data_IF_665347677822
#
_entry.id   IF_665347677822
#
_cell.length_a   1.000
_cell.length_b   1.000
_cell.length_c   1.000
_cell.angle_alpha   90.00
_cell.angle_beta   90.00
_cell.angle_gamma   90.00
#
_symmetry.space_group_name_H-M   'P 1'
#
loop_
_entity.id
_entity.type
_entity.pdbx_description
1 polymer ?
#
# COMPACT_ATOMS: atom_id res chain seq x y z
N UNK A 1 -1.00 1.40 -0.89
CA UNK A 1 -0.91 1.57 0.22
C UNK A 1 -1.56 2.03 1.63
N UNK A 2 -0.99 1.40 2.89
CA UNK A 2 -1.95 0.83 3.74
C UNK A 2 -2.57 2.03 4.06
N UNK A 3 -3.60 2.26 4.52
CA UNK A 3 -4.74 3.00 5.43
C UNK A 3 -4.30 3.20 6.48
N UNK A 4 -3.84 4.24 7.10
CA UNK A 4 -3.53 5.05 8.69
C UNK A 4 -5.23 4.55 9.33
N UNK A 5 -5.03 3.76 10.10
CA UNK A 5 -6.18 3.44 11.37
C UNK A 5 -6.46 4.44 12.00
N UNK A 6 -6.85 5.32 12.81
CA UNK A 6 -7.02 5.94 13.61
C UNK A 6 -7.41 5.03 15.34
N UNK A 7 -7.57 3.95 15.26
CA UNK A 7 -7.98 3.23 16.42
C UNK A 7 -6.89 2.10 16.04
N UNK A 8 -6.59 1.88 17.45
CA UNK A 8 -5.82 0.95 17.94
C UNK A 8 -6.18 -0.12 18.52
N UNK A 9 -7.28 0.18 19.37
CA UNK A 9 -8.08 -0.85 19.98
C UNK A 9 -9.05 -1.61 19.30
N UNK A 10 -8.96 -2.85 19.39
CA UNK A 10 -10.21 -3.79 18.42
C UNK A 10 -10.77 -4.40 19.87
N UNK A 11 -12.12 -5.09 20.06
CA UNK A 11 -13.33 -5.61 20.14
C UNK A 11 -12.99 -7.40 19.56
N UNK A 12 -13.49 -7.85 20.48
CA UNK A 12 -13.94 -9.43 20.16
C UNK A 12 -14.62 -9.37 18.62
N UNK A 13 -15.65 -8.40 18.24
CA UNK A 13 -16.80 -8.43 17.74
C UNK A 13 -16.64 -7.52 16.52
N UNK A 14 -15.47 -6.83 16.38
CA UNK A 14 -14.23 -6.38 15.37
C UNK A 14 -13.67 -7.40 14.58
N UNK A 15 -13.20 -7.73 15.17
CA UNK A 15 -12.13 -9.41 14.71
C UNK A 15 -13.34 -10.48 13.87
N UNK A 16 -14.44 -10.63 14.48
CA UNK A 16 -15.67 -11.79 14.35
C UNK A 16 -16.13 -10.75 12.57
N UNK A 17 -16.31 -9.44 12.63
CA UNK A 17 -16.89 -8.95 11.77
C UNK A 17 -15.87 -9.31 10.47
N UNK A 18 -14.35 -8.34 10.58
CA UNK A 18 -13.48 -8.77 9.94
C UNK A 18 -12.97 -10.29 8.97
N UNK A 19 -13.47 -11.46 9.99
CA UNK A 19 -13.56 -12.36 9.39
C UNK A 19 -14.43 -13.02 8.61
N UNK A 20 -15.59 -12.31 8.90
CA UNK A 20 -16.70 -12.51 7.95
C UNK A 20 -16.52 -11.73 6.53
N UNK A 21 -16.55 -10.97 6.16
CA UNK A 21 -16.36 -9.51 5.39
C UNK A 21 -15.11 -10.33 4.40
N UNK A 22 -13.41 -10.63 4.89
CA UNK A 22 -12.65 -11.58 4.45
C UNK A 22 -13.46 -12.68 3.73
N UNK A 23 -13.94 -13.77 4.31
CA UNK A 23 -14.29 -15.12 3.79
C UNK A 23 -15.31 -14.62 2.73
N UNK A 24 -16.17 -13.48 2.51
CA UNK A 24 -17.36 -12.91 1.61
C UNK A 24 -16.60 -12.61 0.17
N UNK A 25 -15.46 -11.50 0.65
CA UNK A 25 -14.51 -11.07 -0.19
C UNK A 25 -13.76 -11.69 -1.19
N UNK A 26 -12.73 -12.79 -0.20
CA UNK A 26 -12.15 -13.97 -1.18
C UNK A 26 -13.06 -14.70 -2.01
N UNK A 27 -14.92 -15.21 -1.14
CA UNK A 27 -15.52 -16.05 -2.05
C UNK A 27 -16.21 -15.14 -3.48
N UNK A 28 -16.22 -13.84 -3.73
CA UNK A 28 -16.83 -13.04 -4.54
C UNK A 28 -15.24 -13.15 -5.55
N UNK A 29 -13.96 -12.72 -5.05
CA UNK A 29 -13.10 -12.69 -5.97
C UNK A 29 -12.75 -14.27 -6.37
N UNK A 30 -13.04 -15.35 -5.85
CA UNK A 30 -13.19 -16.82 -6.13
C UNK A 30 -13.99 -17.07 -7.45
N UNK A 31 -15.09 -16.30 -7.69
CA UNK A 31 -16.35 -16.27 -8.48
C UNK A 31 -16.20 -15.51 -9.71
N UNK A 32 -15.20 -14.16 -9.45
CA UNK A 32 -14.65 -13.67 -10.62
C UNK A 32 -13.71 -14.10 -11.25
N UNK A 33 -12.56 -15.18 -10.80
CA UNK A 33 -12.12 -16.13 -11.75
C UNK A 33 -12.21 -17.04 -12.72
N UNK A 34 -13.34 -17.45 -11.88
CA UNK A 34 -14.55 -18.84 -11.99
C UNK A 34 -15.38 -17.80 -13.73
N UNK A 35 -15.91 -16.82 -13.22
CA UNK A 35 -16.55 -16.26 -14.31
C UNK A 35 -15.73 -15.47 -15.41
N UNK A 36 -14.85 -15.80 -15.49
CA UNK A 36 -13.79 -14.97 -16.77
C UNK A 36 -13.74 -13.28 -16.40
N UNK A 37 -13.89 -12.97 -15.30
CA UNK A 37 -14.25 -11.31 -14.99
C UNK A 37 -13.06 -10.58 -15.63
N UNK A 38 -11.94 -10.43 -15.86
CA UNK A 38 -11.11 -10.46 -15.60
C UNK A 38 -10.67 -9.95 -17.29
N UNK A 39 -9.99 -8.67 -17.06
CA UNK A 39 -9.80 -8.61 -18.89
C UNK A 39 -8.30 -9.32 -19.22
N UNK A 40 -8.20 -10.03 -20.77
CA UNK A 40 -7.54 -9.99 -21.41
C UNK A 40 -6.75 -9.45 -22.41
N UNK A 41 -6.77 -8.11 -21.84
CA UNK A 41 -5.62 -7.16 -22.60
C UNK A 41 -4.42 -7.23 -23.37
N UNK A 42 -3.95 -6.13 -23.39
CA UNK A 42 -2.51 -6.18 -23.74
C UNK A 42 -1.65 -6.34 -22.62
N UNK A 43 -0.15 -7.11 -22.40
CA UNK A 43 0.21 -6.94 -21.01
C UNK A 43 0.84 -5.89 -20.61
N UNK A 44 0.68 -5.34 -19.65
CA UNK A 44 0.92 -3.80 -19.05
C UNK A 44 2.31 -4.40 -17.83
N UNK A 45 3.12 -3.29 -17.71
CA UNK A 45 3.90 -3.71 -16.84
C UNK A 45 3.74 -2.41 -15.86
N UNK A 46 3.67 -2.83 -15.02
CA UNK A 46 3.98 -1.17 -13.34
C UNK A 46 5.38 -1.43 -12.72
N UNK A 47 5.74 -0.65 -11.89
CA UNK A 47 7.18 -0.49 -11.34
C UNK A 47 6.78 -0.22 -10.09
N UNK A 48 7.42 -0.60 -9.02
CA UNK A 48 7.43 0.30 -8.01
C UNK A 48 8.83 -0.12 -7.24
N UNK A 49 9.52 0.76 -6.69
CA UNK A 49 10.80 1.23 -6.05
C UNK A 49 10.67 1.58 -4.93
N UNK A 50 11.79 1.12 -4.03
CA UNK A 50 11.84 1.14 -2.27
C UNK A 50 12.94 2.49 -2.34
N UNK A 51 13.22 3.45 -1.47
CA UNK A 51 14.22 4.37 -1.18
C UNK A 51 14.39 4.73 0.17
N UNK A 52 15.37 4.55 0.83
CA UNK A 52 15.89 4.89 1.59
C UNK A 52 16.40 6.54 2.11
N UNK A 53 15.92 7.56 2.48
CA UNK A 53 16.56 8.42 3.15
C UNK A 53 17.55 8.48 4.09
N UNK A 54 18.85 8.94 3.90
CA UNK A 54 19.79 8.93 5.13
C UNK A 54 20.89 10.04 5.15
N UNK A 55 21.46 10.07 6.34
CA UNK A 55 21.81 11.20 6.45
C UNK A 55 23.80 11.45 5.93
N UNK A 56 24.39 12.46 6.23
CA UNK A 56 25.90 12.17 5.64
C UNK A 56 26.55 10.88 6.21
N UNK A 57 26.34 10.19 7.68
CA UNK A 57 26.72 9.30 7.91
C UNK A 57 26.22 8.32 7.37
N UNK A 58 25.14 8.03 6.44
CA UNK A 58 24.66 6.62 5.95
C UNK A 58 23.51 6.17 7.04
N UNK A 59 22.96 6.92 8.24
CA UNK A 59 21.88 6.73 8.83
C UNK A 59 20.68 7.27 8.59
N UNK A 60 19.34 6.07 9.34
CA UNK A 60 18.52 6.70 8.42
C UNK A 60 17.80 7.69 8.75
N UNK A 61 17.62 8.83 8.09
CA UNK A 61 16.95 9.97 8.09
C UNK A 61 15.46 9.78 8.35
N UNK A 62 14.92 10.27 9.66
CA UNK A 62 13.36 9.85 9.55
C UNK A 62 12.33 11.14 9.25
N UNK A 63 12.46 11.67 8.04
CA UNK A 63 12.10 13.00 7.23
C UNK A 63 11.30 12.69 6.40
N UNK A 64 10.53 11.75 6.05
CA UNK A 64 10.03 10.84 4.62
C UNK A 64 8.86 12.13 4.46
N UNK A 65 8.24 12.24 4.85
CA UNK A 65 6.51 13.35 5.30
C UNK A 65 6.96 14.88 4.52
N UNK A 66 8.01 14.92 5.28
CA UNK A 66 8.96 16.58 4.91
C UNK A 66 9.13 16.39 3.34
N UNK A 67 10.00 15.75 2.96
CA UNK A 67 10.36 15.17 1.67
C UNK A 67 9.19 14.97 0.64
N UNK A 68 8.33 14.07 1.09
CA UNK A 68 7.24 13.90 0.49
C UNK A 68 6.06 14.97 0.18
N UNK A 69 5.68 16.02 1.02
CA UNK A 69 5.01 17.18 1.20
C UNK A 69 6.02 18.29 0.20
N UNK A 70 7.32 18.05 -0.15
CA UNK A 70 8.20 19.02 -0.86
C UNK A 70 8.41 18.74 -2.55
N UNK A 71 8.14 17.04 -2.31
CA UNK A 71 7.89 16.46 -3.89
C UNK A 71 6.86 16.69 -4.43
N UNK A 72 5.80 16.50 -3.48
CA UNK A 72 4.24 16.89 -4.02
C UNK A 72 4.07 16.45 -5.76
N UNK A 73 4.64 15.22 -5.82
CA UNK A 73 3.99 13.83 -6.82
C UNK A 73 3.52 12.71 -6.06
N UNK A 74 2.04 12.50 -6.72
CA UNK A 74 1.26 11.59 -6.46
C UNK A 74 1.58 9.97 -6.84
N UNK A 75 2.85 9.56 -7.65
CA UNK A 75 3.53 8.68 -7.75
C UNK A 75 4.35 8.20 -6.74
N UNK A 76 5.06 9.12 -5.67
CA UNK A 76 5.63 8.98 -4.55
C UNK A 76 4.75 9.01 -3.37
N UNK A 77 4.95 7.87 -2.09
CA UNK A 77 4.22 8.00 -1.16
C UNK A 77 4.91 7.40 0.00
N UNK A 78 4.25 7.76 1.26
CA UNK A 78 5.16 6.91 2.06
C UNK A 78 5.01 5.53 2.25
N UNK A 79 6.47 5.13 2.76
CA UNK A 79 6.60 3.42 3.34
C UNK A 79 6.23 3.37 4.88
N UNK A 80 6.35 2.56 5.56
CA UNK A 80 6.20 2.18 6.83
C UNK A 80 7.00 2.83 7.80
N UNK A 81 8.39 3.05 7.03
CA UNK A 81 9.50 3.70 8.22
C UNK A 81 9.46 4.93 7.50
N UNK A 82 9.53 5.88 8.91
CA UNK A 82 9.78 7.21 8.66
C UNK A 82 10.93 7.88 7.73
N UNK A 83 11.51 6.52 6.87
CA UNK A 83 13.04 7.17 6.43
C UNK A 83 12.77 6.82 4.80
N UNK A 84 11.76 6.03 4.74
CA UNK A 84 11.94 4.74 3.45
C UNK A 84 10.46 5.88 2.66
N UNK A 85 10.81 5.72 1.41
CA UNK A 85 9.37 6.18 0.23
C UNK A 85 9.70 4.93 -0.75
N UNK A 86 8.56 5.31 -1.40
CA UNK A 86 8.21 4.16 -2.38
C UNK A 86 8.06 5.52 -3.78
N UNK A 87 8.51 5.07 -4.93
CA UNK A 87 8.27 5.46 -6.20
C UNK A 87 7.60 4.51 -6.89
N UNK A 88 6.33 4.92 -7.87
CA UNK A 88 5.18 3.97 -8.43
C UNK A 88 5.28 4.94 -10.05
N UNK A 89 5.48 3.77 -10.71
CA UNK A 89 5.54 3.77 -12.46
C UNK A 89 3.56 3.75 -12.81
N UNK A 90 3.94 5.24 -13.35
CA UNK A 90 2.79 4.92 -14.94
C UNK A 90 3.07 3.75 -15.94
N UNK A 91 1.95 2.57 -16.09
CA UNK A 91 2.19 1.45 -16.57
C UNK A 91 2.20 1.99 -18.20
#
# INVERSE_FOLDING_TARGET
>A
MGQEIADSHFQAADFDAFRQRLRRETLLLKQWFEDGFFSVGEHVIGFELEAWLVDEQAHPAPINQSVLERLNDPLVVPELARFNLEFNGTP
#
